data_IF_597913204208
#
_entry.id   IF_597913204208
#
_cell.length_a   1.000
_cell.length_b   1.000
_cell.length_c   1.000
_cell.angle_alpha   90.00
_cell.angle_beta   90.00
_cell.angle_gamma   90.00
#
_symmetry.space_group_name_H-M   'P 1'
#
loop_
_entity.id
_entity.type
_entity.pdbx_description
1 polymer ?
#
# COMPACT_ATOMS: atom_id res chain seq x y z
N UNK A 1 4.88 8.09 -12.42
CA UNK A 1 4.68 8.19 -10.77
C UNK A 1 5.79 8.37 -10.67
N UNK A 2 7.03 7.67 -10.89
CA UNK A 2 8.60 7.86 -10.42
C UNK A 2 8.98 9.36 -10.33
N UNK A 3 8.40 10.14 -10.78
CA UNK A 3 8.63 12.30 -10.52
C UNK A 3 8.52 12.29 -8.83
N UNK A 4 7.07 11.52 -8.39
CA UNK A 4 6.76 12.53 -7.28
C UNK A 4 7.00 11.25 -6.40
N UNK A 5 7.69 10.26 -6.25
CA UNK A 5 7.89 8.89 -5.28
C UNK A 5 8.78 9.65 -3.94
N UNK A 6 9.60 10.82 -4.30
CA UNK A 6 10.27 11.41 -2.66
C UNK A 6 9.07 11.61 -2.37
N UNK A 7 8.02 12.94 -3.03
CA UNK A 7 7.22 13.41 -2.12
C UNK A 7 5.99 12.30 -1.69
N UNK A 8 5.50 11.15 -2.30
CA UNK A 8 4.74 10.61 -1.86
C UNK A 8 5.62 9.40 -0.47
N UNK A 9 6.92 9.21 -0.66
CA UNK A 9 7.29 8.44 0.74
C UNK A 9 7.64 9.70 1.73
N UNK A 10 8.21 10.93 1.50
CA UNK A 10 7.71 11.87 2.51
C UNK A 10 6.33 12.23 2.90
N UNK A 11 5.37 11.64 2.56
CA UNK A 11 4.04 11.68 3.27
C UNK A 11 3.67 10.03 3.81
N UNK A 12 4.39 8.83 3.38
CA UNK A 12 4.15 7.96 4.09
C UNK A 12 4.87 8.06 5.17
N UNK A 13 5.67 8.35 5.51
CA UNK A 13 6.73 8.74 6.65
C UNK A 13 6.14 9.75 7.77
N UNK A 14 5.55 10.79 7.02
CA UNK A 14 4.63 11.84 7.88
C UNK A 14 3.36 11.24 8.42
N UNK A 15 2.90 10.79 8.00
CA UNK A 15 1.44 9.94 8.33
C UNK A 15 1.38 8.60 9.25
N UNK A 16 2.55 7.71 8.99
CA UNK A 16 3.03 6.92 9.87
C UNK A 16 3.68 6.89 10.65
N UNK A 17 4.73 8.07 11.04
CA UNK A 17 5.29 7.91 12.19
C UNK A 17 6.67 7.23 11.88
N UNK A 18 7.10 6.38 10.84
CA UNK A 18 8.48 5.78 10.66
C UNK A 18 9.17 6.45 10.32
N UNK A 19 10.46 6.13 10.71
CA UNK A 19 11.80 7.18 10.36
C UNK A 19 11.90 7.42 8.78
N UNK A 20 12.42 8.09 8.57
CA UNK A 20 12.76 8.51 6.37
C UNK A 20 13.94 7.07 6.84
N UNK A 21 13.63 6.23 5.66
CA UNK A 21 14.55 5.43 5.27
C UNK A 21 15.72 5.43 4.32
N UNK A 22 16.88 4.76 4.39
CA UNK A 22 17.97 5.39 3.81
C UNK A 22 17.61 4.66 2.09
N UNK A 23 17.24 3.74 2.29
CA UNK A 23 16.74 3.50 0.82
C UNK A 23 15.27 3.71 0.03
N UNK A 24 15.32 3.70 -1.28
CA UNK A 24 13.89 3.69 -1.57
C UNK A 24 13.23 2.72 -2.54
N UNK A 25 11.90 2.32 -2.35
CA UNK A 25 11.57 1.44 -3.06
C UNK A 25 12.02 1.90 -4.43
N UNK A 26 11.93 0.81 -5.04
CA UNK A 26 11.51 1.02 -6.93
C UNK A 26 9.71 0.85 -6.86
N UNK A 27 9.93 1.42 -7.99
CA UNK A 27 8.61 1.39 -8.42
C UNK A 27 8.55 1.04 -9.69
N UNK A 28 7.19 -0.08 -10.11
CA UNK A 28 7.00 -0.29 -11.79
C UNK A 28 5.58 -0.50 -11.90
N UNK A 29 5.56 0.11 -13.08
CA UNK A 29 4.17 -0.02 -13.72
C UNK A 29 3.81 -1.66 -14.42
N UNK A 30 2.70 -2.68 -13.69
CA UNK A 30 2.69 -3.45 -14.41
C UNK A 30 1.22 -3.55 -15.11
N UNK A 31 1.22 -4.76 -16.07
CA UNK A 31 -0.39 -4.69 -16.87
C UNK A 31 -1.70 -5.49 -15.65
N UNK A 32 -2.39 -4.73 -15.13
CA UNK A 32 -3.80 -5.15 -14.03
C UNK A 32 -3.68 -7.01 -14.25
N UNK A 33 -3.20 -7.48 -15.83
CA UNK A 33 -3.19 -9.16 -15.02
C UNK A 33 -1.78 -9.44 -14.46
N UNK A 34 -0.84 -8.93 -14.41
CA UNK A 34 0.02 -9.73 -13.57
C UNK A 34 -0.51 -9.12 -11.89
N UNK A 35 -0.88 -8.15 -11.94
CA UNK A 35 -1.47 -8.18 -10.70
C UNK A 35 -2.54 -9.40 -9.96
N UNK A 36 -2.74 -9.75 -10.95
CA UNK A 36 -3.91 -10.80 -10.67
C UNK A 36 -3.34 -12.06 -10.53
N UNK A 37 -2.84 -12.03 -11.46
CA UNK A 37 -2.08 -13.55 -11.84
C UNK A 37 -1.09 -13.50 -10.21
N UNK A 38 -0.44 -12.61 -9.72
CA UNK A 38 1.00 -12.50 -8.36
C UNK A 38 0.08 -12.24 -7.18
N UNK A 39 -1.32 -11.85 -6.88
CA UNK A 39 -1.60 -11.75 -5.83
C UNK A 39 -2.60 -12.29 -5.85
N UNK A 40 -3.45 -12.70 -6.78
CA UNK A 40 -4.64 -13.61 -6.94
C UNK A 40 -4.73 -14.98 -7.29
N UNK A 41 -3.57 -15.59 -7.48
CA UNK A 41 -3.23 -17.12 -7.95
C UNK A 41 -4.35 -17.09 -9.19
N UNK A 42 -4.58 -15.67 -10.46
CA UNK A 42 -5.20 -15.72 -11.80
C UNK A 42 -6.71 -15.87 -10.94
N UNK A 43 -7.09 -15.40 -10.16
CA UNK A 43 -8.64 -15.43 -9.99
C UNK A 43 -9.05 -13.40 -9.93
N UNK A 44 -9.70 -13.43 -10.02
CA UNK A 44 -9.85 -11.74 -10.51
C UNK A 44 -10.55 -11.08 -9.12
N UNK A 45 -9.97 -9.97 -9.04
CA UNK A 45 -9.71 -9.39 -7.55
C UNK A 45 -9.39 -8.00 -7.53
N UNK A 46 -9.61 -7.01 -6.48
CA UNK A 46 -9.52 -5.65 -7.13
C UNK A 46 -7.86 -5.14 -6.59
N UNK A 47 -7.19 -5.78 -7.10
CA UNK A 47 -5.53 -5.30 -6.70
C UNK A 47 -5.49 -4.51 -7.59
N UNK A 48 -4.69 -3.30 -7.01
CA UNK A 48 -3.87 -1.96 -8.03
C UNK A 48 -3.05 -2.03 -7.92
N UNK A 49 -2.11 -2.48 -6.33
CA UNK A 49 -0.50 -2.25 -6.49
C UNK A 49 -0.48 -2.94 -5.08
N UNK A 50 0.84 -3.59 -5.13
CA UNK A 50 1.64 -4.09 -3.99
C UNK A 50 3.14 -4.01 -4.17
N UNK A 51 3.28 -4.37 -2.54
CA UNK A 51 5.03 -3.90 -2.24
C UNK A 51 5.51 -5.77 -2.11
N UNK A 52 6.69 -5.75 -2.93
CA UNK A 52 7.73 -6.70 -3.09
C UNK A 52 8.49 -6.67 -2.39
N UNK A 53 8.72 -7.60 -0.70
CA UNK A 53 9.61 -7.25 0.01
C UNK A 53 11.22 -8.33 -0.60
N UNK A 54 10.99 -9.00 -1.65
CA UNK A 54 12.06 -9.75 -2.23
C UNK A 54 12.57 -8.83 -2.81
N UNK A 55 11.73 -8.02 -3.53
CA UNK A 55 12.60 -7.59 -5.09
C UNK A 55 12.66 -5.91 -4.24
N UNK A 56 12.33 -5.36 -3.10
CA UNK A 56 12.20 -4.24 -2.80
C UNK A 56 11.51 -3.14 -3.78
N UNK A 57 10.31 -3.81 -4.78
CA UNK A 57 9.98 -3.03 -5.45
C UNK A 57 8.40 -2.78 -5.14
N UNK A 58 7.42 -1.44 -5.14
CA UNK A 58 6.21 -1.51 -5.59
C UNK A 58 5.85 -1.67 -6.98
N UNK A 59 5.02 -2.52 -6.99
CA UNK A 59 4.41 -2.61 -8.35
C UNK A 59 2.81 -2.29 -8.54
N UNK A 60 2.46 -1.57 -9.84
CA UNK A 60 1.61 -0.73 -9.85
C UNK A 60 0.91 -1.33 -10.98
N UNK A 61 -0.57 -0.83 -10.95
CA UNK A 61 -1.39 -0.95 -12.25
C UNK A 61 -1.20 0.36 -13.17
N UNK A 62 -0.44 -0.13 -14.45
CA UNK A 62 -0.21 0.87 -15.33
C UNK A 62 -1.16 2.15 -15.87
N UNK A 63 -2.02 1.48 -15.50
CA UNK A 63 -3.52 2.71 -15.55
C UNK A 63 -3.56 3.67 -14.68
N UNK A 64 -2.71 3.40 -13.52
CA UNK A 64 -2.74 4.63 -12.48
C UNK A 64 -2.04 6.02 -12.84
N UNK A 65 -2.62 6.66 -12.99
CA UNK A 65 -1.26 7.69 -12.88
C UNK A 65 -1.58 8.62 -12.48
N UNK A 66 -0.19 9.41 -12.02
CA UNK A 66 0.56 10.42 -11.46
C UNK A 66 -0.82 11.87 -11.08
N UNK A 67 -1.44 12.04 -12.12
CA UNK A 67 -2.47 12.94 -11.45
C UNK A 67 -3.92 13.04 -10.61
N UNK A 68 -4.22 11.37 -10.25
CA UNK A 68 -5.29 10.93 -9.78
C UNK A 68 -4.42 10.54 -8.08
N UNK A 69 -5.00 11.63 -7.35
CA UNK A 69 -4.85 11.70 -5.89
C UNK A 69 -5.42 10.23 -5.15
N UNK A 70 -6.31 9.23 -5.94
CA UNK A 70 -6.60 7.98 -5.12
C UNK A 70 -5.52 7.05 -5.86
N UNK A 71 -4.78 7.33 -6.80
CA UNK A 71 -3.58 6.74 -7.87
C UNK A 71 -2.50 6.35 -6.33
N UNK A 72 -2.32 7.82 -6.15
CA UNK A 72 -0.73 7.93 -5.11
C UNK A 72 -1.59 7.56 -3.94
N UNK A 73 -2.78 7.35 -3.66
CA UNK A 73 -3.23 7.16 -1.97
C UNK A 73 -2.89 5.74 -2.03
N UNK A 74 -2.62 4.96 -3.05
CA UNK A 74 -2.42 3.41 -3.01
C UNK A 74 -1.17 3.21 -3.20
N UNK A 75 -0.08 4.21 -3.94
CA UNK A 75 1.45 4.28 -3.66
C UNK A 75 1.85 4.55 -2.39
N UNK A 76 0.74 5.74 -1.31
CA UNK A 76 1.55 5.27 -0.11
C UNK A 76 1.00 4.29 0.81
N UNK A 77 -0.34 3.90 0.15
CA UNK A 77 -0.61 2.24 1.15
C UNK A 77 0.83 1.62 1.03
N UNK A 78 1.19 1.25 0.15
CA UNK A 78 2.32 0.03 -0.94
C UNK A 78 3.68 0.82 -0.01
N UNK A 79 3.92 2.18 0.22
CA UNK A 79 4.99 3.02 0.71
C UNK A 79 4.69 2.90 2.80
N UNK A 80 3.71 2.01 3.14
CA UNK A 80 3.95 2.24 4.42
C UNK A 80 4.45 0.56 4.19
N UNK A 81 3.81 -0.55 3.67
CA UNK A 81 4.03 -1.98 3.91
C UNK A 81 6.04 -1.81 3.61
N UNK A 82 6.72 -1.19 2.39
CA UNK A 82 7.79 -0.70 2.74
C UNK A 82 8.95 -0.10 3.79
N UNK A 83 7.81 0.47 4.43
CA UNK A 83 8.62 1.35 6.04
C UNK A 83 7.96 0.40 6.55
N UNK A 84 7.14 -0.29 6.92
CA UNK A 84 7.14 -1.84 8.03
C UNK A 84 7.84 -2.45 7.86
N UNK A 85 8.58 -3.09 6.35
CA UNK A 85 9.36 -4.03 6.50
C UNK A 85 10.74 -3.63 7.02
N UNK A 86 11.45 -1.84 6.34
CA UNK A 86 12.48 -1.61 6.81
C UNK A 86 12.71 -1.23 8.07
N UNK A 87 11.60 -1.15 9.55
CA UNK A 87 11.78 -1.39 10.85
C UNK A 87 11.48 -2.49 11.42
N UNK A 88 11.94 -3.36 10.54
CA UNK A 88 11.04 -4.77 11.53
C UNK A 88 9.67 -4.96 12.17
N UNK A 89 8.81 -4.07 11.69
CA UNK A 89 7.53 -4.15 12.02
C UNK A 89 7.01 -5.57 11.55
N UNK A 90 7.20 -6.14 11.00
CA UNK A 90 7.00 -7.63 9.99
C UNK A 90 7.82 -8.75 11.16
N UNK A 91 6.62 -9.08 11.53
CA UNK A 91 7.06 -10.25 12.60
C UNK A 91 7.15 -11.47 11.50
N UNK A 92 8.54 -12.48 11.46
CA UNK A 92 9.02 -13.32 10.61
C UNK A 92 7.57 -14.74 11.05
N UNK A 93 6.99 -15.06 9.63
CA UNK A 93 5.79 -15.76 9.58
C UNK A 93 4.40 -15.03 10.97
N UNK A 94 4.34 -13.67 10.46
CA UNK A 94 2.81 -13.29 10.97
C UNK A 94 1.74 -13.96 11.01
N UNK A 95 0.89 -14.34 11.99
CA UNK A 95 -0.61 -14.76 12.55
C UNK A 95 -1.35 -14.06 11.20
N UNK A 96 -2.91 -14.42 11.09
CA UNK A 96 -3.49 -13.76 10.22
C UNK A 96 -4.10 -11.96 10.53
N UNK A 97 -3.98 -12.26 11.95
CA UNK A 97 -4.11 -11.09 12.65
C UNK A 97 -3.11 -9.94 12.62
N UNK A 98 -2.08 -10.36 12.99
CA UNK A 98 -0.71 -9.65 12.80
C UNK A 98 -0.95 -8.90 11.75
N UNK A 99 -0.98 -9.85 10.53
CA UNK A 99 -1.23 -9.07 9.18
C UNK A 99 -2.18 -8.32 8.53
N UNK A 100 -3.33 -8.51 9.28
CA UNK A 100 -4.25 -7.67 9.53
C UNK A 100 -4.28 -6.20 10.15
N UNK A 101 -3.38 -6.14 11.66
CA UNK A 101 -3.05 -4.79 12.05
C UNK A 101 -1.83 -4.46 11.13
N UNK A 102 -0.97 -4.53 10.23
CA UNK A 102 -0.42 -3.77 9.18
C UNK A 102 -0.80 -3.51 8.03
N UNK A 103 -1.71 -4.23 7.79
CA UNK A 103 -2.74 -3.47 6.33
C UNK A 103 -3.85 -2.36 7.10
N UNK A 104 -4.07 -2.60 8.29
CA UNK A 104 -5.05 -1.35 8.86
C UNK A 104 -4.35 0.02 8.81
N UNK A 105 -2.95 -0.14 9.31
CA UNK A 105 -2.29 1.07 9.17
C UNK A 105 -2.05 1.23 8.35
N UNK A 106 -1.81 0.40 7.11
CA UNK A 106 -1.71 1.21 5.77
C UNK A 106 -2.58 1.93 5.43
N UNK A 107 -3.80 1.20 5.39
CA UNK A 107 -5.38 1.93 4.98
C UNK A 107 -5.49 3.16 6.06
N UNK A 108 -5.19 3.32 7.02
CA UNK A 108 -5.34 4.81 7.67
C UNK A 108 -4.36 5.50 7.42
N UNK A 109 -2.95 5.20 6.71
CA UNK A 109 -2.37 6.35 6.31
C UNK A 109 -2.69 6.68 5.32
N UNK A 110 -3.00 5.41 4.06
CA UNK A 110 -3.51 6.40 2.86
C UNK A 110 -5.03 6.83 2.95
N UNK A 111 -5.68 6.61 3.98
CA UNK A 111 -7.40 7.54 4.30
C UNK A 111 -6.84 9.06 4.75
N UNK A 112 -5.83 9.02 5.83
CA UNK A 112 -5.09 10.47 6.51
C UNK A 112 -4.34 11.13 5.04
N UNK A 113 -3.53 10.51 4.03
CA UNK A 113 -3.24 11.16 2.92
C UNK A 113 -3.97 11.60 2.23
N UNK A 114 -5.31 10.69 1.24
CA UNK A 114 -6.30 11.39 0.90
C UNK A 114 -7.26 12.35 1.60
N UNK A 115 -7.29 12.26 2.87
CA UNK A 115 -8.52 13.23 3.41
C UNK A 115 -7.70 14.41 3.29
N UNK A 116 -6.19 14.41 3.45
CA UNK A 116 -5.57 16.16 3.59
C UNK A 116 -5.55 16.67 1.83
N UNK A 117 -5.85 15.71 0.95
CA UNK A 117 -6.01 16.58 -0.20
C UNK A 117 -7.53 16.66 -0.38
N UNK A 118 -8.65 16.41 0.51
CA UNK A 118 -10.30 16.38 0.40
C UNK A 118 -10.71 15.46 -0.43
N UNK A 119 -9.70 14.34 -0.80
CA UNK A 119 -10.81 13.06 -1.38
C UNK A 119 -11.63 12.45 -0.66
N UNK A 120 -12.19 12.07 -0.77
CA UNK A 120 -13.40 11.41 0.08
C UNK A 120 -13.07 9.70 0.27
N UNK A 121 -13.23 9.23 1.26
CA UNK A 121 -12.33 7.88 1.80
C UNK A 121 -13.52 6.67 2.16
N UNK A 122 -14.85 6.86 1.67
CA UNK A 122 -15.51 5.77 1.53
C UNK A 122 -14.93 4.42 1.47
N UNK A 123 -14.20 3.90 0.40
CA UNK A 123 -13.92 2.92 -0.33
C UNK A 123 -12.54 2.52 0.50
N UNK A 124 -11.84 3.42 1.45
CA UNK A 124 -10.76 2.66 2.25
C UNK A 124 -11.67 2.68 3.48
N UNK A 125 -12.61 3.60 4.30
CA UNK A 125 -13.40 3.26 5.29
C UNK A 125 -14.50 1.89 5.00
N UNK A 126 -14.42 1.14 3.95
CA UNK A 126 -15.41 0.23 3.56
C UNK A 126 -14.03 -1.20 3.76
N UNK A 127 -12.97 -0.80 3.29
CA UNK A 127 -12.01 -1.85 3.28
C UNK A 127 -11.34 -2.70 4.74
N UNK A 128 -11.40 -1.18 5.50
CA UNK A 128 -10.92 -1.21 7.19
C UNK A 128 -12.23 -1.71 7.86
N UNK A 129 -13.15 -2.12 7.59
CA UNK A 129 -14.61 -2.60 8.30
C UNK A 129 -14.32 -3.85 7.55
N UNK A 130 -14.21 -4.57 6.76
CA UNK A 130 -13.68 -5.80 5.99
C UNK A 130 -12.61 -6.82 6.58
N UNK A 131 -11.42 -5.64 6.31
CA UNK A 131 -10.11 -6.56 7.54
C UNK A 131 -10.93 -7.41 8.73
N UNK A 132 -11.60 -6.71 9.20
CA UNK A 132 -11.81 -7.51 10.58
C UNK A 132 -12.89 -8.87 10.70
N UNK A 133 -12.91 -8.83 9.47
CA UNK A 133 -13.91 -10.05 8.95
C UNK A 133 -12.76 -11.53 8.47
N UNK A 134 -11.85 -11.01 8.03
CA UNK A 134 -10.93 -11.88 7.08
C UNK A 134 -10.38 -12.66 7.90
N UNK A 135 -9.73 -12.56 9.14
CA UNK A 135 -9.01 -13.88 10.17
C UNK A 135 -10.17 -14.42 10.68
N UNK A 136 -11.93 -14.12 10.51
CA UNK A 136 -12.71 -15.50 11.29
C UNK A 136 -13.43 -16.05 10.80
N UNK A 137 -12.60 -17.16 9.23
CA UNK A 137 -13.06 -17.87 8.50
C UNK A 137 -11.77 -18.73 8.32
#
# INVERSE_FOLDING_TARGET
>A
MQEIIGTLLLMAVNFSQYDMPEQHPLIEAVNHQQLIDTLCEGKECNALAYYDDKKNTIFYDDKLTKDSMIAQGYIVHEMVHFLQYQHDAVIEEPDCKQRMLLEREAYQVQQRFLRSHHIMTYDVDMAIRLLSGVCSR
#
